data_IF_314100562622
#
_entry.id   IF_314100562622
#
_cell.length_a   1.000
_cell.length_b   1.000
_cell.length_c   1.000
_cell.angle_alpha   90.00
_cell.angle_beta   90.00
_cell.angle_gamma   90.00
#
_symmetry.space_group_name_H-M   'P 1'
#
loop_
_entity.id
_entity.type
_entity.pdbx_description
1 polymer ?
#
# COMPACT_ATOMS: atom_id res chain seq x y z
N UNK A 1 13.28 -6.19 -11.25
CA UNK A 1 14.41 -5.82 -10.58
C UNK A 1 15.87 -6.69 -11.39
N UNK A 2 16.95 -5.46 -11.23
CA UNK A 2 18.60 -6.32 -11.62
C UNK A 2 18.62 -7.41 -10.44
N UNK A 3 18.06 -7.41 -8.97
CA UNK A 3 18.16 -7.68 -7.79
C UNK A 3 17.24 -7.64 -6.91
N UNK A 4 16.62 -8.54 -5.56
CA UNK A 4 15.71 -8.50 -4.86
C UNK A 4 16.16 -9.11 -3.91
N UNK A 5 16.09 -8.49 -2.91
CA UNK A 5 16.63 -8.91 -1.30
C UNK A 5 15.66 -8.94 -0.39
N UNK A 6 14.52 -9.93 0.26
CA UNK A 6 13.58 -9.49 0.75
C UNK A 6 12.39 -10.96 0.72
N UNK A 7 11.56 -10.90 2.15
CA UNK A 7 10.55 -11.89 1.88
C UNK A 7 9.52 -11.91 0.43
N UNK A 8 8.82 -13.21 0.50
CA UNK A 8 8.14 -12.39 -0.67
C UNK A 8 6.41 -13.31 0.29
N UNK A 9 6.87 -13.25 1.75
CA UNK A 9 4.79 -13.59 2.37
C UNK A 9 5.38 -12.52 3.50
N UNK A 10 3.94 -12.85 3.97
CA UNK A 10 2.99 -11.80 4.89
C UNK A 10 3.87 -12.31 6.57
N UNK A 11 4.29 -10.95 7.11
CA UNK A 11 5.48 -11.27 8.25
C UNK A 11 5.34 -12.01 8.90
N UNK A 12 3.52 -12.21 9.59
CA UNK A 12 3.26 -12.75 10.78
C UNK A 12 3.24 -14.42 10.19
N UNK A 13 3.00 -14.89 8.81
CA UNK A 13 3.23 -16.17 8.57
C UNK A 13 4.44 -16.68 8.60
N UNK A 14 5.62 -16.05 8.39
CA UNK A 14 6.92 -16.66 8.94
C UNK A 14 7.24 -17.26 10.15
N UNK A 15 6.50 -16.53 10.81
CA UNK A 15 6.62 -17.51 12.25
C UNK A 15 5.45 -18.62 12.65
N UNK A 16 4.61 -18.41 11.85
CA UNK A 16 3.52 -19.60 12.21
C UNK A 16 4.32 -21.06 12.53
N UNK A 17 5.32 -21.70 11.57
CA UNK A 17 5.97 -22.85 11.66
C UNK A 17 6.67 -23.38 13.16
N UNK A 18 6.89 -21.64 13.95
CA UNK A 18 7.29 -21.87 15.21
C UNK A 18 6.55 -22.24 16.72
N UNK A 19 5.31 -21.42 16.17
CA UNK A 19 3.71 -21.67 16.78
C UNK A 19 3.33 -22.93 17.44
N UNK A 20 3.05 -23.15 18.47
CA UNK A 20 2.94 -24.49 19.43
C UNK A 20 1.78 -25.38 18.69
N UNK A 21 0.80 -24.56 17.98
CA UNK A 21 -0.11 -25.29 17.35
C UNK A 21 -0.07 -25.71 15.24
N UNK A 22 1.46 -25.39 15.15
CA UNK A 22 1.76 -26.05 13.81
C UNK A 22 2.03 -27.75 14.06
N UNK A 23 0.97 -28.14 12.65
CA UNK A 23 0.36 -29.38 12.78
C UNK A 23 2.11 -30.09 11.99
N UNK A 24 2.97 -30.11 13.15
CA UNK A 24 4.34 -30.77 12.41
C UNK A 24 4.41 -32.04 12.28
N UNK A 25 3.49 -32.70 12.56
CA UNK A 25 3.41 -34.29 12.18
C UNK A 25 2.54 -34.51 10.93
N UNK A 26 1.81 -33.36 9.64
CA UNK A 26 1.26 -33.56 8.91
C UNK A 26 2.19 -32.94 8.13
N UNK A 27 3.08 -33.42 6.82
CA UNK A 27 3.87 -33.90 5.85
C UNK A 27 3.20 -33.07 4.91
N UNK A 28 1.94 -33.08 4.21
CA UNK A 28 1.32 -33.29 3.49
C UNK A 28 1.28 -31.32 3.64
N UNK A 29 0.61 -31.16 4.78
CA UNK A 29 0.45 -29.77 5.46
C UNK A 29 2.06 -28.83 5.55
N UNK A 30 2.55 -29.18 6.01
CA UNK A 30 3.65 -28.59 6.40
C UNK A 30 4.70 -28.48 4.67
N UNK A 31 4.51 -29.35 3.72
CA UNK A 31 4.92 -29.24 2.71
C UNK A 31 4.46 -28.30 1.90
N UNK A 32 2.79 -28.06 1.99
CA UNK A 32 2.39 -27.12 1.53
C UNK A 32 2.50 -25.57 2.14
N UNK A 33 2.25 -25.45 3.06
CA UNK A 33 2.21 -24.16 3.93
C UNK A 33 3.51 -23.62 4.65
N UNK A 34 4.41 -24.51 4.60
CA UNK A 34 6.03 -23.88 5.13
C UNK A 34 6.03 -22.69 4.27
N UNK A 35 6.62 -21.37 4.99
CA UNK A 35 6.22 -19.96 3.96
C UNK A 35 8.09 -20.53 3.10
N UNK A 36 8.32 -19.53 2.32
CA UNK A 36 9.53 -19.68 1.46
C UNK A 36 10.41 -18.71 2.27
N UNK A 37 11.88 -19.14 2.59
CA UNK A 37 12.99 -18.17 3.35
C UNK A 37 13.26 -16.71 2.30
N UNK A 38 14.04 -15.97 3.27
CA UNK A 38 14.17 -14.82 2.92
C UNK A 38 15.33 -14.69 1.17
N UNK A 39 14.41 -14.61 0.57
CA UNK A 39 15.24 -14.71 -1.01
C UNK A 39 16.30 -13.81 -1.31
N UNK A 40 17.43 -14.04 -2.11
CA UNK A 40 17.84 -13.10 -2.56
C UNK A 40 18.66 -13.80 -4.03
N UNK A 41 18.09 -13.06 -5.11
CA UNK A 41 17.86 -13.31 -6.68
C UNK A 41 17.77 -12.30 -7.55
N UNK A 42 18.40 -12.55 -8.69
CA UNK A 42 18.66 -11.50 -9.38
C UNK A 42 18.20 -11.54 -11.04
N UNK A 43 18.28 -10.46 -11.98
CA UNK A 43 17.24 -10.75 -13.09
C UNK A 43 18.59 -11.64 -13.81
N UNK A 44 19.29 -12.32 -13.76
CA UNK A 44 20.09 -13.21 -14.45
C UNK A 44 19.86 -14.74 -13.90
N UNK A 45 18.50 -14.62 -13.51
CA UNK A 45 18.03 -16.02 -13.38
C UNK A 45 18.76 -16.51 -12.07
N UNK A 46 19.99 -16.15 -11.20
CA UNK A 46 20.12 -16.85 -10.05
C UNK A 46 19.24 -16.24 -8.66
N UNK A 47 19.10 -17.12 -8.17
CA UNK A 47 18.11 -17.46 -6.22
C UNK A 47 18.50 -18.16 -6.21
N UNK A 48 18.65 -17.62 -4.43
CA UNK A 48 19.06 -18.31 -3.15
C UNK A 48 18.01 -17.76 -2.06
N UNK A 49 18.03 -19.17 -1.26
CA UNK A 49 16.89 -18.90 -0.07
C UNK A 49 18.04 -18.76 0.83
N UNK A 50 18.17 -17.92 1.65
CA UNK A 50 19.10 -17.33 2.84
C UNK A 50 18.18 -18.21 3.63
N UNK A 51 17.57 -18.83 3.91
CA UNK A 51 16.56 -19.27 4.92
C UNK A 51 15.76 -18.80 5.42
N UNK A 52 15.28 -19.21 6.39
CA UNK A 52 13.82 -19.01 7.23
C UNK A 52 13.71 -17.25 7.82
N UNK A 53 12.71 -16.63 7.79
CA UNK A 53 12.41 -15.60 8.31
C UNK A 53 12.10 -15.98 9.93
N UNK A 54 12.56 -16.64 10.67
CA UNK A 54 11.99 -16.49 12.06
C UNK A 54 12.19 -15.26 13.09
N UNK A 55 11.60 -15.71 14.21
CA UNK A 55 11.20 -14.67 14.85
C UNK A 55 13.01 -13.87 15.42
N UNK A 56 13.60 -14.73 15.61
CA UNK A 56 14.86 -14.60 15.96
C UNK A 56 15.33 -13.60 14.55
N UNK A 57 15.47 -13.78 13.37
CA UNK A 57 15.94 -13.30 12.65
C UNK A 57 15.08 -11.65 11.94
N UNK A 58 13.57 -12.18 12.44
CA UNK A 58 13.15 -10.25 12.75
C UNK A 58 13.31 -9.69 13.67
N UNK A 59 13.85 -9.83 14.61
CA UNK A 59 15.34 -8.79 15.52
C UNK A 59 16.60 -7.85 14.39
N UNK A 60 16.64 -8.74 13.45
CA UNK A 60 17.75 -8.34 12.59
C UNK A 60 17.79 -7.58 11.07
N UNK A 61 16.84 -8.34 10.27
CA UNK A 61 16.45 -8.54 9.05
C UNK A 61 16.60 -7.26 8.81
N UNK A 62 16.05 -6.32 8.83
CA UNK A 62 16.56 -4.72 8.29
C UNK A 62 17.38 -4.18 8.32
N UNK A 63 18.79 -4.80 8.96
CA UNK A 63 20.11 -4.28 8.64
C UNK A 63 20.69 -5.18 7.65
N UNK A 64 20.17 -6.49 7.29
CA UNK A 64 20.72 -6.92 6.16
C UNK A 64 19.99 -7.09 4.90
N UNK A 65 18.54 -6.33 4.53
CA UNK A 65 17.92 -5.45 3.52
C UNK A 65 18.70 -4.07 3.52
N UNK A 66 18.88 -3.04 4.37
CA UNK A 66 19.36 -2.04 4.55
C UNK A 66 21.01 -2.00 3.57
N UNK A 67 21.80 -3.09 4.15
CA UNK A 67 23.02 -2.88 3.95
C UNK A 67 23.32 -3.64 2.22
N UNK A 68 22.61 -4.77 1.87
CA UNK A 68 22.31 -5.03 0.50
C UNK A 68 21.32 -3.84 0.05
N UNK A 69 20.66 -2.98 0.30
CA UNK A 69 20.13 -1.79 -0.67
C UNK A 69 21.68 -0.75 -0.71
N UNK A 70 22.24 -0.33 0.61
CA UNK A 70 23.47 0.49 0.43
C UNK A 70 24.58 -0.10 -0.32
N UNK A 71 24.91 -1.49 -0.52
CA UNK A 71 25.90 -2.02 -1.51
C UNK A 71 25.41 -2.12 -3.11
N UNK A 72 24.42 -2.19 -2.95
CA UNK A 72 23.56 -1.86 -4.61
C UNK A 72 23.72 -0.24 -5.02
N UNK A 73 23.25 0.82 -4.18
CA UNK A 73 23.41 1.91 -4.63
C UNK A 73 24.64 2.78 -4.49
N UNK A 74 25.66 1.94 -3.58
CA UNK A 74 27.37 2.08 -3.93
C UNK A 74 27.84 1.59 -5.24
N UNK A 75 27.38 0.52 -5.42
CA UNK A 75 27.97 -0.03 -6.93
C UNK A 75 27.13 0.89 -7.87
N UNK A 76 25.98 1.03 -7.96
CA UNK A 76 25.82 2.04 -9.06
C UNK A 76 25.78 2.62 -9.47
N UNK A 77 26.00 3.84 -8.08
CA UNK A 77 27.16 5.06 -8.13
C UNK A 77 28.41 5.36 -9.06
N UNK A 78 28.84 4.24 -8.98
CA UNK A 78 30.53 3.80 -9.61
C UNK A 78 29.90 3.63 -11.25
N UNK A 79 28.49 3.57 -11.93
CA UNK A 79 28.43 3.11 -13.19
C UNK A 79 27.69 4.58 -14.16
N UNK A 80 28.21 4.71 -14.86
CA UNK A 80 27.21 5.62 -15.76
C UNK A 80 25.65 5.50 -16.15
N UNK A 81 24.82 4.52 -15.08
CA UNK A 81 23.49 4.50 -15.16
C UNK A 81 22.88 4.92 -13.67
N UNK A 82 21.63 4.96 -14.25
CA UNK A 82 20.63 5.51 -13.11
C UNK A 82 19.70 4.22 -12.72
N UNK A 83 19.79 4.43 -11.31
CA UNK A 83 19.74 3.16 -10.35
C UNK A 83 17.94 3.65 -9.85
N UNK A 84 16.86 2.13 -9.33
CA UNK A 84 15.61 2.51 -8.79
C UNK A 84 16.18 1.60 -7.62
N UNK A 85 15.91 2.05 -6.29
CA UNK A 85 15.84 1.28 -5.43
C UNK A 85 14.48 1.23 -4.23
N UNK A 86 13.87 0.32 -4.58
CA UNK A 86 12.73 0.27 -3.63
C UNK A 86 13.14 -0.53 -2.73
N UNK A 87 13.10 0.25 -1.41
CA UNK A 87 13.26 -0.21 -0.01
C UNK A 87 12.09 -0.50 0.73
N UNK A 88 11.44 -1.70 1.21
CA UNK A 88 10.56 -2.11 2.08
C UNK A 88 10.91 -2.49 3.53
N UNK A 89 11.58 -1.97 4.59
CA UNK A 89 11.71 -2.58 6.03
C UNK A 89 10.47 -3.23 6.19
N UNK A 90 10.67 -4.64 6.93
CA UNK A 90 9.81 -4.90 8.08
C UNK A 90 8.73 -4.53 8.70
N UNK A 91 9.68 -3.67 9.54
CA UNK A 91 9.32 -2.52 10.51
C UNK A 91 8.26 -1.56 9.69
N UNK A 92 7.03 -1.38 10.37
CA UNK A 92 6.38 -1.88 11.90
C UNK A 92 5.07 -2.88 11.30
N UNK A 93 5.56 -3.80 10.58
CA UNK A 93 4.22 -4.95 10.50
C UNK A 93 4.10 -5.72 11.68
N UNK A 94 3.20 -5.88 12.37
CA UNK A 94 2.62 -6.83 13.28
C UNK A 94 3.00 -8.02 12.88
N UNK A 95 3.67 -9.20 13.91
CA UNK A 95 4.05 -8.91 15.04
C UNK A 95 5.56 -7.90 15.18
N UNK A 96 5.66 -7.29 15.85
CA UNK A 96 6.83 -6.06 16.09
C UNK A 96 7.67 -7.25 16.94
N UNK A 97 9.20 -7.57 16.58
CA UNK A 97 10.19 -8.23 17.30
C UNK A 97 11.60 -8.06 17.31
N UNK A 98 11.69 -6.60 18.68
CA UNK A 98 12.78 -6.14 18.62
C UNK A 98 14.16 -6.75 19.12
N UNK A 99 15.25 -6.50 18.95
CA UNK A 99 16.51 -6.94 19.47
C UNK A 99 16.86 -6.28 21.10
N UNK A 100 17.00 -6.96 22.24
CA UNK A 100 17.61 -6.43 23.05
C UNK A 100 18.06 -5.36 23.63
N UNK A 101 18.83 -4.81 22.39
CA UNK A 101 20.06 -3.68 22.80
C UNK A 101 18.67 -2.42 22.59
N UNK A 102 17.67 -2.40 21.81
CA UNK A 102 16.78 -1.15 21.65
C UNK A 102 15.69 -1.07 22.54
N UNK A 103 15.69 -2.18 23.37
CA UNK A 103 13.78 -2.41 23.95
C UNK A 103 14.48 -1.41 25.08
N UNK A 104 12.91 -0.35 25.16
CA UNK A 104 12.99 0.84 25.93
C UNK A 104 13.59 2.27 25.38
N UNK A 105 14.23 1.98 24.58
CA UNK A 105 15.18 3.34 24.07
C UNK A 105 14.35 4.34 23.54
N UNK A 106 12.96 3.76 22.84
CA UNK A 106 11.87 5.04 22.92
C UNK A 106 11.10 5.68 24.18
N UNK A 107 11.92 5.49 25.04
CA UNK A 107 11.12 5.93 26.46
C UNK A 107 10.08 5.80 26.98
N UNK A 108 9.53 4.90 25.79
CA UNK A 108 8.34 3.63 26.38
C UNK A 108 8.36 2.44 26.91
N UNK A 109 8.50 2.11 28.15
CA UNK A 109 9.12 0.93 28.40
C UNK A 109 7.46 -0.04 28.09
N UNK A 110 8.48 -1.07 27.41
CA UNK A 110 7.41 -2.16 26.78
C UNK A 110 6.38 -1.94 25.67
N UNK A 111 6.83 -0.96 25.04
CA UNK A 111 6.56 -0.76 23.66
C UNK A 111 7.19 -0.66 22.47
N UNK A 112 7.23 -2.09 22.12
CA UNK A 112 8.38 -2.65 21.15
C UNK A 112 7.93 -2.04 19.29
N UNK A 113 6.56 -1.32 19.46
CA UNK A 113 6.52 -0.17 18.04
C UNK A 113 7.46 0.76 18.31
N UNK A 114 6.95 1.12 19.19
CA UNK A 114 8.25 2.48 19.57
C UNK A 114 9.46 2.23 19.33
N UNK A 115 9.96 1.05 19.72
CA UNK A 115 11.61 0.84 20.18
C UNK A 115 12.15 0.54 18.50
N UNK A 116 11.59 -0.12 17.94
CA UNK A 116 11.35 -0.45 16.18
C UNK A 116 11.41 0.63 15.38
N UNK A 117 10.70 1.47 15.89
CA UNK A 117 10.29 2.78 14.89
C UNK A 117 11.73 3.70 14.80
N UNK A 118 12.10 3.60 15.88
CA UNK A 118 14.53 4.21 16.36
C UNK A 118 14.94 3.69 15.39
N UNK A 119 14.76 1.96 15.64
CA UNK A 119 15.85 1.17 14.64
C UNK A 119 15.50 1.54 12.87
N UNK A 120 14.14 1.50 12.34
CA UNK A 120 13.35 1.96 11.19
C UNK A 120 13.92 3.20 10.67
N UNK A 121 13.83 4.28 11.59
CA UNK A 121 14.41 5.89 11.75
C UNK A 121 16.25 5.58 10.83
N UNK A 122 16.75 5.05 12.14
CA UNK A 122 18.18 4.77 11.88
C UNK A 122 18.33 4.69 10.73
N UNK A 123 17.62 2.95 9.93
CA UNK A 123 17.60 2.68 8.57
C UNK A 123 17.66 3.41 7.29
N UNK A 124 16.51 4.60 7.85
CA UNK A 124 16.37 5.65 6.46
C UNK A 124 17.69 6.25 6.83
N UNK A 125 17.97 6.74 8.14
CA UNK A 125 19.24 7.46 8.30
C UNK A 125 20.44 6.96 7.43
N UNK A 126 20.85 5.50 7.74
CA UNK A 126 21.65 4.73 7.29
C UNK A 126 21.83 5.24 5.54
N UNK A 127 20.90 5.30 4.88
CA UNK A 127 20.47 5.27 3.10
C UNK A 127 20.92 7.07 3.35
N UNK A 128 20.02 7.81 3.70
CA UNK A 128 20.07 8.98 3.50
C UNK A 128 21.74 9.40 3.96
N UNK A 129 22.48 8.81 4.56
CA UNK A 129 23.70 9.02 4.76
C UNK A 129 24.91 8.73 3.88
N UNK A 130 24.75 7.26 3.07
CA UNK A 130 25.27 6.72 1.60
C UNK A 130 25.23 7.64 0.76
N UNK A 131 23.83 8.16 0.61
CA UNK A 131 23.54 9.44 -0.74
C UNK A 131 24.53 10.06 -0.29
N UNK A 132 24.72 11.10 1.11
CA UNK A 132 25.46 12.50 1.29
C UNK A 132 26.66 11.64 0.55
N UNK A 133 27.68 10.69 1.44
CA UNK A 133 28.94 10.24 1.48
C UNK A 133 29.15 10.25 0.12
N UNK A 134 28.29 9.55 -0.67
CA UNK A 134 28.35 9.24 -2.36
C UNK A 134 28.59 10.48 -3.38
N UNK A 135 27.96 11.35 -2.40
CA UNK A 135 27.73 12.86 -3.06
C UNK A 135 26.77 12.43 -4.29
N UNK A 136 25.69 12.17 -4.49
CA UNK A 136 24.90 11.88 -5.17
C UNK A 136 23.04 12.35 -4.88
N UNK A 137 23.09 13.10 -3.39
CA UNK A 137 21.98 13.44 -3.16
C UNK A 137 21.02 14.31 -4.13
N UNK A 138 21.95 15.32 -4.61
CA UNK A 138 21.22 16.44 -5.56
C UNK A 138 20.58 15.08 -6.93
N UNK A 139 21.25 14.55 -7.21
CA UNK A 139 20.87 13.57 -8.25
C UNK A 139 19.71 12.34 -7.67
N UNK A 140 19.60 12.57 -6.83
CA UNK A 140 18.71 11.19 -6.40
C UNK A 140 17.10 11.86 -5.98
N UNK A 141 16.35 10.98 -6.08
CA UNK A 141 14.85 11.79 -5.91
C UNK A 141 14.61 10.31 -4.30
N UNK A 142 14.13 10.94 -3.31
CA UNK A 142 13.72 10.19 -2.23
C UNK A 142 12.72 10.08 -1.85
N UNK A 143 11.90 9.11 -1.62
CA UNK A 143 10.05 9.38 -1.72
C UNK A 143 10.33 8.46 -0.21
N UNK A 144 9.54 8.50 0.69
CA UNK A 144 9.42 8.36 2.09
C UNK A 144 8.10 7.88 2.02
N UNK A 145 6.95 6.63 2.60
CA UNK A 145 6.39 6.58 2.51
C UNK A 145 5.38 5.37 3.00
N UNK A 146 4.84 5.10 3.54
CA UNK A 146 3.70 3.57 4.06
C UNK A 146 2.58 3.21 3.18
N UNK A 147 2.42 1.90 2.87
CA UNK A 147 1.56 1.10 2.25
C UNK A 147 0.08 1.38 2.92
N UNK A 148 -0.57 1.69 3.96
CA UNK A 148 -2.01 1.94 4.55
C UNK A 148 -1.23 2.66 5.75
N UNK A 149 -2.99 3.13 6.61
CA UNK A 149 -2.59 3.50 7.72
C UNK A 149 -2.61 2.25 8.94
N UNK A 150 -2.15 3.00 10.17
CA UNK A 150 -1.52 1.71 11.17
C UNK A 150 -2.62 0.32 11.16
N UNK A 151 -2.32 -0.57 11.97
CA UNK A 151 -2.85 -2.37 12.40
C UNK A 151 -3.41 -1.46 14.26
N UNK A 152 -4.51 -0.58 14.07
CA UNK A 152 -4.52 -0.17 16.01
C UNK A 152 -5.00 -1.18 17.01
N UNK A 153 -5.40 -2.54 15.89
CA UNK A 153 -6.13 -3.68 16.97
C UNK A 153 -5.07 -4.16 17.64
N UNK A 154 -3.90 -4.05 17.32
CA UNK A 154 -2.77 -4.49 17.45
C UNK A 154 -2.04 -3.71 19.37
N UNK A 155 -2.39 -2.52 19.46
CA UNK A 155 -1.85 -2.19 20.49
C UNK A 155 -2.04 -2.75 21.63
N UNK A 156 -0.64 -2.49 22.35
CA UNK A 156 0.29 -1.20 22.58
C UNK A 156 1.39 -1.63 20.68
N UNK A 157 1.65 -2.96 20.64
CA UNK A 157 2.31 -2.99 19.19
C UNK A 157 1.54 -2.32 18.19
N UNK A 158 1.71 -1.20 17.89
CA UNK A 158 0.53 -0.02 17.16
C UNK A 158 0.78 1.67 16.75
N UNK A 159 1.19 1.68 15.81
CA UNK A 159 1.15 3.35 15.70
C UNK A 159 -0.76 3.55 15.65
N UNK A 160 -0.48 4.96 16.06
CA UNK A 160 -1.89 5.56 15.91
C UNK A 160 -2.39 6.72 15.24
N UNK A 161 -3.54 6.95 14.43
CA UNK A 161 -3.66 8.15 13.89
C UNK A 161 -4.94 8.94 13.97
N UNK A 162 -4.95 10.30 14.01
CA UNK A 162 -5.63 11.30 14.57
C UNK A 162 -7.29 10.69 13.41
N UNK A 163 -6.85 10.57 12.33
CA UNK A 163 -7.78 10.51 11.29
C UNK A 163 -8.76 9.02 11.59
N UNK A 164 -9.93 8.96 11.30
CA UNK A 164 -11.16 8.36 11.90
C UNK A 164 -10.67 6.94 11.25
N UNK A 165 -10.75 5.96 11.79
CA UNK A 165 -10.06 4.39 12.24
C UNK A 165 -8.85 3.94 11.61
N UNK A 166 -9.07 2.89 11.17
CA UNK A 166 -7.43 2.43 10.89
C UNK A 166 -7.35 1.24 9.63
N UNK A 167 -6.33 0.66 9.60
CA UNK A 167 -6.46 -0.27 8.24
C UNK A 167 -7.27 -1.11 7.88
N UNK A 168 -7.61 -1.36 6.57
CA UNK A 168 -9.11 -2.30 6.69
C UNK A 168 -10.31 -1.63 6.60
N UNK A 169 -10.23 -0.52 6.81
CA UNK A 169 -11.58 0.73 6.74
C UNK A 169 -12.21 1.28 5.75
N UNK A 170 -12.93 2.15 5.66
CA UNK A 170 -12.94 2.89 3.89
C UNK A 170 -12.55 4.01 4.45
N UNK A 171 -12.21 4.86 5.84
CA UNK A 171 -11.99 5.94 6.63
C UNK A 171 -10.73 6.43 6.08
N UNK A 172 -10.69 7.66 6.56
CA UNK A 172 -9.00 8.21 6.12
C UNK A 172 -7.87 7.92 7.22
N UNK A 173 -8.48 7.05 8.39
CA UNK A 173 -7.24 6.26 8.67
C UNK A 173 -6.40 5.26 8.54
N UNK A 174 -7.05 5.01 7.42
CA UNK A 174 -6.94 3.21 6.55
C UNK A 174 -6.11 3.74 5.34
N UNK A 175 -6.36 5.20 4.74
CA UNK A 175 -5.17 5.53 3.52
C UNK A 175 -4.33 6.35 3.71
N UNK A 176 -4.91 7.40 4.75
CA UNK A 176 -3.89 8.78 4.57
C UNK A 176 -2.63 8.47 5.39
N UNK A 177 -1.35 8.31 4.87
CA UNK A 177 -0.39 7.95 5.15
C UNK A 177 0.85 8.98 5.35
N UNK A 178 2.01 9.29 5.71
CA UNK A 178 2.75 9.71 5.62
C UNK A 178 3.55 10.03 4.18
N UNK A 179 3.74 10.93 3.60
CA UNK A 179 4.86 10.98 2.40
C UNK A 179 5.66 12.29 2.71
N UNK A 180 7.12 11.64 2.94
CA UNK A 180 8.09 12.86 2.68
C UNK A 180 8.84 12.61 1.70
N UNK A 181 8.96 13.69 0.43
CA UNK A 181 9.50 13.64 -0.90
C UNK A 181 10.86 15.00 -0.64
N UNK A 182 12.28 14.11 -1.31
CA UNK A 182 13.63 15.39 -1.12
C UNK A 182 14.06 14.84 -2.40
N UNK A 183 14.76 15.95 -3.18
CA UNK A 183 15.29 16.30 -4.17
C UNK A 183 15.96 17.51 -4.21
N UNK A 184 17.69 17.25 -3.62
CA UNK A 184 17.98 19.09 -3.32
C UNK A 184 18.03 19.42 -4.48
N UNK A 185 18.01 20.65 -4.67
CA UNK A 185 18.28 21.70 -6.03
C UNK A 185 16.99 21.85 -7.03
N UNK A 186 16.46 20.43 -6.59
CA UNK A 186 15.27 20.58 -7.80
C UNK A 186 13.43 20.39 -6.78
N UNK A 187 13.38 20.44 -5.55
CA UNK A 187 12.21 20.21 -4.67
C UNK A 187 12.85 21.42 -3.78
N UNK A 188 12.20 22.49 -3.07
CA UNK A 188 12.11 23.34 -2.25
C UNK A 188 11.92 22.73 -0.80
N UNK A 189 12.88 22.79 -0.10
CA UNK A 189 13.02 22.33 1.28
C UNK A 189 11.93 22.78 2.44
N UNK A 190 11.35 21.88 3.52
CA UNK A 190 11.02 22.56 4.18
C UNK A 190 9.05 22.82 3.74
N UNK A 191 8.59 22.71 2.69
CA UNK A 191 7.53 22.81 2.04
C UNK A 191 6.34 22.09 2.35
N UNK A 192 5.25 22.44 3.00
CA UNK A 192 4.23 21.59 3.05
C UNK A 192 3.07 21.29 1.97
N UNK A 193 2.39 20.38 1.77
CA UNK A 193 1.91 20.40 0.75
C UNK A 193 0.46 19.98 0.73
N UNK A 194 -0.78 20.82 0.48
CA UNK A 194 -2.17 20.06 0.78
C UNK A 194 -2.58 19.31 -0.40
N UNK A 195 -1.92 19.44 -1.74
CA UNK A 195 -2.49 18.76 -2.93
C UNK A 195 -2.57 17.55 -2.81
N UNK A 196 -3.69 16.99 -3.61
CA UNK A 196 -3.79 14.93 -3.28
C UNK A 196 -2.52 14.64 -3.89
N UNK A 197 -2.23 13.22 -3.38
CA UNK A 197 -1.27 12.51 -4.31
C UNK A 197 -1.88 10.96 -3.80
N UNK A 198 -1.56 10.35 -4.69
CA UNK A 198 -2.03 8.81 -4.57
C UNK A 198 -0.24 7.93 -4.56
N UNK A 199 -0.45 6.76 -3.72
CA UNK A 199 1.17 5.98 -3.92
C UNK A 199 1.37 5.41 -5.62
N UNK A 200 0.11 5.81 -6.62
CA UNK A 200 -0.07 4.99 -8.13
C UNK A 200 0.27 6.62 -8.37
N UNK A 201 0.80 8.09 -8.12
CA UNK A 201 1.10 8.53 -8.91
C UNK A 201 2.80 8.54 -9.11
N UNK A 202 3.17 7.76 -7.79
CA UNK A 202 5.04 7.72 -8.11
C UNK A 202 5.18 7.32 -9.58
N UNK A 203 4.91 6.10 -9.97
CA UNK A 203 5.35 5.28 -10.72
C UNK A 203 5.03 5.76 -11.99
N UNK A 204 4.34 7.20 -12.64
CA UNK A 204 4.50 7.76 -13.53
C UNK A 204 5.24 9.48 -13.61
N UNK A 205 5.03 9.59 -11.94
CA UNK A 205 5.87 10.84 -11.63
C UNK A 205 7.40 10.50 -11.83
N UNK A 206 8.00 9.27 -11.40
CA UNK A 206 9.31 8.78 -11.32
C UNK A 206 9.91 8.44 -12.46
N UNK A 207 8.89 8.05 -13.43
CA UNK A 207 9.28 7.49 -15.45
C UNK A 207 9.45 9.29 -15.44
N UNK A 208 8.48 10.33 -15.50
CA UNK A 208 8.50 10.98 -15.95
C UNK A 208 10.28 12.09 -16.01
N UNK A 209 10.44 11.95 -14.46
CA UNK A 209 11.77 12.58 -14.20
C UNK A 209 13.13 11.47 -14.70
N UNK A 210 12.69 10.13 -15.15
CA UNK A 210 13.75 9.54 -15.40
C UNK A 210 13.66 9.78 -17.32
N UNK A 211 12.83 10.70 -17.31
CA UNK A 211 12.80 11.03 -19.53
C UNK A 211 11.38 10.28 -19.76
N UNK A 212 10.45 9.80 -19.00
CA UNK A 212 9.59 9.40 -19.70
C UNK A 212 8.48 10.01 -19.32
N UNK A 213 7.59 11.04 -20.04
CA UNK A 213 6.45 11.58 -19.69
C UNK A 213 5.39 11.12 -20.18
N UNK A 214 5.55 9.82 -21.21
CA UNK A 214 4.28 9.26 -21.87
C UNK A 214 4.17 8.20 -21.73
N UNK A 215 4.46 7.45 -20.82
CA UNK A 215 4.45 6.12 -19.83
C UNK A 215 2.71 5.70 -20.30
N UNK A 216 2.20 6.43 -19.60
CA UNK A 216 0.94 6.61 -19.62
C UNK A 216 -0.25 6.20 -20.36
N UNK A 217 -0.02 7.04 -21.79
CA UNK A 217 -0.68 6.81 -23.04
C UNK A 217 0.30 5.09 -23.79
N UNK A 218 1.51 5.12 -23.69
CA UNK A 218 1.65 4.27 -23.99
C UNK A 218 1.34 2.52 -23.40
N UNK A 219 1.19 2.89 -22.33
CA UNK A 219 0.64 1.52 -21.55
C UNK A 219 -0.85 1.56 -21.98
N UNK A 220 -1.71 2.77 -22.10
CA UNK A 220 -3.34 2.57 -22.66
C UNK A 220 -3.60 2.17 -24.24
N UNK A 221 -2.59 2.41 -24.99
CA UNK A 221 -2.42 2.14 -26.45
C UNK A 221 -1.85 0.26 -26.63
N UNK A 222 -1.12 0.07 -25.20
CA UNK A 222 -0.87 -1.38 -26.01
C UNK A 222 1.17 -0.87 -25.75
N UNK A 223 1.74 -1.30 -25.05
CA UNK A 223 3.62 -1.01 -24.84
C UNK A 223 4.05 -2.43 -24.47
N UNK A 224 5.04 -2.85 -25.08
CA UNK A 224 5.97 -4.02 -24.47
C UNK A 224 7.89 -3.32 -24.05
N UNK A 225 8.20 -3.81 -23.30
CA UNK A 225 9.35 -3.13 -22.61
C UNK A 225 10.73 -3.75 -23.78
N UNK A 226 11.24 -2.58 -24.15
CA UNK A 226 12.71 -3.08 -25.09
C UNK A 226 13.33 -4.46 -24.91
N UNK A 227 13.58 -4.45 -23.21
CA UNK A 227 14.29 -5.72 -23.23
C UNK A 227 13.63 -6.93 -22.99
N UNK A 228 12.78 -6.93 -24.23
CA UNK A 228 11.81 -8.40 -24.40
C UNK A 228 10.78 -8.55 -22.98
N UNK A 229 9.91 -8.91 -23.33
CA UNK A 229 8.81 -9.41 -22.15
C UNK A 229 7.56 -9.45 -22.66
N UNK A 230 6.80 -9.94 -21.85
CA UNK A 230 4.83 -9.56 -22.09
C UNK A 230 4.42 -8.37 -22.41
N UNK A 231 3.69 -7.89 -23.52
CA UNK A 231 2.98 -6.72 -23.62
C UNK A 231 1.58 -6.61 -22.83
N UNK A 232 1.73 -5.10 -22.27
CA UNK A 232 0.88 -4.53 -21.32
C UNK A 232 0.34 -3.40 -22.10
N UNK A 233 -1.46 -4.14 -21.58
CA UNK A 233 -2.52 -2.64 -22.34
C UNK A 233 -3.66 -2.43 -21.01
N UNK A 234 -2.64 -1.24 -20.20
CA UNK A 234 -3.11 -1.57 -19.09
C UNK A 234 -3.68 0.19 -18.62
N UNK A 235 -4.68 0.40 -17.87
CA UNK A 235 -4.73 2.16 -17.79
C UNK A 235 -4.32 2.08 -16.44
N UNK A 236 -3.49 3.09 -16.37
CA UNK A 236 -2.79 3.55 -14.97
C UNK A 236 -3.70 5.37 -14.63
N UNK A 237 -4.06 4.76 -13.28
CA UNK A 237 -4.81 5.90 -11.98
C UNK A 237 -3.81 6.56 -11.59
N UNK A 238 -2.44 6.97 -11.70
CA UNK A 238 -1.58 7.43 -11.49
C UNK A 238 -1.44 8.68 -12.23
N UNK A 239 -0.88 10.11 -11.64
CA UNK A 239 -0.96 11.42 -12.51
C UNK A 239 1.08 11.84 -12.11
N UNK A 240 1.52 12.41 -13.16
CA UNK A 240 2.53 12.85 -13.10
C UNK A 240 2.48 14.42 -12.36
N UNK A 241 3.00 13.83 -11.60
CA UNK A 241 3.31 15.12 -10.28
C UNK A 241 4.52 16.18 -10.35
N UNK A 242 6.00 15.41 -11.27
CA UNK A 242 6.74 15.92 -11.35
C UNK A 242 6.76 17.71 -11.87
N UNK A 243 5.90 17.84 -12.11
CA UNK A 243 5.87 19.81 -12.50
C UNK A 243 5.66 20.37 -11.26
N UNK A 244 4.76 19.75 -10.39
CA UNK A 244 3.93 20.46 -9.47
C UNK A 244 5.13 20.36 -8.03
N UNK A 245 6.33 19.19 -7.76
CA UNK A 245 6.99 19.32 -7.33
C UNK A 245 7.98 20.06 -7.78
N UNK A 246 8.49 20.14 -8.76
CA UNK A 246 9.75 21.38 -9.25
C UNK A 246 9.45 22.10 -9.29
N UNK A 247 8.08 23.04 -8.93
CA UNK A 247 7.56 24.30 -9.15
C UNK A 247 7.45 24.75 -10.44
N UNK A 248 7.35 24.09 -11.36
CA UNK A 248 6.86 24.20 -12.66
C UNK A 248 5.22 24.52 -12.60
N UNK A 249 4.77 23.94 -12.27
CA UNK A 249 3.12 24.13 -12.30
C UNK A 249 2.61 24.10 -10.82
N UNK A 250 1.69 25.04 -10.33
CA UNK A 250 1.15 26.12 -9.25
C UNK A 250 0.41 24.74 -8.49
N UNK A 251 -0.05 23.53 -8.76
CA UNK A 251 -1.08 22.31 -8.19
C UNK A 251 -0.62 21.42 -8.80
N UNK A 252 -0.97 20.47 -8.05
CA UNK A 252 -0.77 19.12 -8.49
C UNK A 252 -1.54 18.40 -9.48
N UNK A 253 -1.73 17.61 -10.43
CA UNK A 253 -2.50 17.05 -11.45
C UNK A 253 -3.76 16.48 -10.93
N UNK A 254 -3.54 15.30 -10.06
CA UNK A 254 -4.89 14.41 -9.21
C UNK A 254 -5.75 15.81 -8.46
N UNK A 255 -7.01 15.20 -9.11
CA UNK A 255 -8.17 15.92 -8.39
C UNK A 255 -9.52 15.13 -7.71
N UNK A 256 -9.13 13.75 -7.72
CA UNK A 256 -10.00 12.63 -7.46
C UNK A 256 -8.99 11.12 -6.80
N UNK A 257 -9.54 10.59 -5.87
CA UNK A 257 -8.87 9.17 -5.21
C UNK A 257 -9.81 8.13 -5.16
N UNK A 258 -9.65 7.23 -5.70
CA UNK A 258 -10.90 5.72 -5.39
C UNK A 258 -10.26 4.96 -4.65
N UNK A 259 -11.34 4.37 -3.29
CA UNK A 259 -10.72 3.83 -2.40
C UNK A 259 -11.28 2.17 -2.36
N UNK A 260 -11.00 1.44 -2.36
CA UNK A 260 -11.35 0.15 -2.45
C UNK A 260 -10.44 -0.78 -1.38
N UNK A 261 -11.79 -1.30 -0.94
CA UNK A 261 -11.42 -2.69 0.02
C UNK A 261 -10.48 -3.98 -0.37
N UNK A 262 -10.08 -4.96 0.61
CA UNK A 262 -9.34 -6.07 0.42
C UNK A 262 -10.28 -6.75 -0.30
N UNK A 263 -11.70 -6.92 -0.93
CA UNK A 263 -12.68 -7.33 -1.67
C UNK A 263 -12.61 -7.04 -3.07
N UNK A 264 -11.91 -5.65 -3.11
CA UNK A 264 -11.88 -5.36 -4.87
C UNK A 264 -12.87 -4.11 -4.94
N UNK A 265 -14.04 -4.04 -3.73
CA UNK A 265 -15.10 -2.91 -3.68
C UNK A 265 -14.82 -1.84 -3.96
N UNK A 266 -15.27 -1.02 -4.46
CA UNK A 266 -14.85 0.72 -4.35
C UNK A 266 -16.31 0.93 -2.93
N UNK A 267 -15.45 1.35 -1.94
CA UNK A 267 -16.53 1.54 -0.99
C UNK A 267 -15.90 2.83 -0.41
N UNK A 268 -15.59 3.99 -1.11
CA UNK A 268 -15.20 5.43 -1.02
C UNK A 268 -15.08 5.95 -2.33
N UNK A 269 -15.38 7.02 -2.94
CA UNK A 269 -14.36 8.25 -3.28
C UNK A 269 -14.56 9.01 -3.17
N UNK A 270 -13.16 10.11 -3.03
CA UNK A 270 -13.13 11.50 -3.17
C UNK A 270 -12.70 12.41 -4.59
N UNK A 271 -13.40 13.30 -4.53
CA UNK A 271 -13.35 14.87 -5.59
C UNK A 271 -12.98 15.78 -5.15
N UNK A 272 -11.35 16.50 -5.14
CA UNK A 272 -11.30 17.69 -4.42
C UNK A 272 -11.55 17.54 -3.23
N UNK A 273 -12.33 18.73 -2.36
CA UNK A 273 -12.10 18.41 -0.96
C UNK A 273 -13.55 17.49 -0.49
N UNK A 274 -13.82 17.14 -1.46
CA UNK A 274 -15.16 16.03 -1.25
C UNK A 274 -14.45 14.45 -0.65
N UNK A 275 -15.26 13.35 0.30
CA UNK A 275 -15.81 12.40 0.18
C UNK A 275 -16.96 11.96 0.01
N UNK A 276 -17.43 10.95 -1.06
CA UNK A 276 -18.41 9.98 -0.57
C UNK A 276 -18.37 8.66 -0.29
N UNK A 277 -18.69 8.04 0.82
CA UNK A 277 -18.91 7.02 1.39
C UNK A 277 -20.28 6.15 0.97
N UNK A 278 -19.68 4.95 0.08
CA UNK A 278 -20.87 4.34 -0.54
C UNK A 278 -21.33 2.88 0.59
N UNK A 279 -19.81 2.29 1.11
CA UNK A 279 -20.31 1.24 1.84
C UNK A 279 -19.06 1.70 3.08
N UNK A 280 -19.93 1.20 4.16
CA UNK A 280 -19.14 1.61 5.74
C UNK A 280 -18.39 0.80 6.26
N UNK A 281 -17.09 0.97 6.84
CA UNK A 281 -16.73 -0.14 7.92
C UNK A 281 -17.41 0.92 9.59
N UNK A 282 -18.44 0.00 10.04
CA UNK A 282 -19.01 0.75 11.18
C UNK A 282 -18.53 0.46 12.95
N UNK A 283 -17.63 -0.32 12.50
CA UNK A 283 -16.79 -0.42 14.12
C UNK A 283 -15.46 0.41 14.22
N UNK A 284 -16.07 0.65 15.63
CA UNK A 284 -15.42 1.77 15.81
C UNK A 284 -13.74 1.93 15.85
N UNK A 285 -13.25 0.77 15.69
CA UNK A 285 -11.75 0.07 15.84
C UNK A 285 -11.29 -1.44 16.16
N UNK A 286 -10.12 -1.71 16.66
CA UNK A 286 -10.09 -3.52 17.10
C UNK A 286 -10.48 -4.28 15.92
N UNK A 287 -9.97 -5.31 16.36
CA UNK A 287 -10.23 -6.81 15.42
C UNK A 287 -12.00 -6.81 14.73
N UNK A 288 -12.48 -5.81 15.70
CA UNK A 288 -14.42 -6.04 15.24
C UNK A 288 -14.22 -5.21 13.41
N UNK A 289 -13.00 -4.70 13.21
CA UNK A 289 -12.88 -3.92 12.11
C UNK A 289 -12.61 -4.73 11.01
N UNK A 290 -11.80 -5.71 11.66
CA UNK A 290 -11.50 -7.26 10.61
C UNK A 290 -12.32 -8.67 10.35
N UNK A 291 -13.28 -8.50 11.38
CA UNK A 291 -14.38 -9.33 11.43
C UNK A 291 -15.88 -8.67 10.90
N UNK A 292 -15.52 -7.81 10.80
CA UNK A 292 -17.42 -7.49 10.68
C UNK A 292 -17.04 -6.88 9.13
N UNK A 293 -18.77 -7.15 8.51
CA UNK A 293 -18.49 -6.64 6.90
C UNK A 293 -19.07 -5.39 6.93
N UNK A 294 -18.15 -4.93 5.55
CA UNK A 294 -18.93 -3.21 4.89
C UNK A 294 -20.15 -3.06 5.16
N UNK A 295 -20.95 -2.81 5.16
CA UNK A 295 -22.19 -2.09 5.34
C UNK A 295 -22.60 -1.30 3.88
N UNK A 296 -23.04 -1.83 2.75
CA UNK A 296 -23.43 -0.82 1.84
C UNK A 296 -24.93 0.09 2.17
N UNK A 297 -24.23 1.45 1.76
CA UNK A 297 -25.53 2.24 2.04
C UNK A 297 -26.28 2.67 0.75
N UNK A 298 -27.43 2.97 1.29
CA UNK A 298 -28.48 3.52 0.46
C UNK A 298 -28.65 4.87 0.17
N UNK A 299 -28.35 5.76 1.35
CA UNK A 299 -27.82 7.06 0.99
C UNK A 299 -26.43 7.42 1.09
N UNK A 300 -25.75 7.39 0.46
CA UNK A 300 -24.03 7.48 0.88
C UNK A 300 -24.10 8.49 1.72
N UNK A 301 -22.73 8.35 2.28
CA UNK A 301 -22.45 10.00 3.43
C UNK A 301 -21.67 10.57 2.40
N UNK A 302 -21.68 11.88 2.92
CA UNK A 302 -20.51 12.86 2.37
C UNK A 302 -19.93 13.73 3.40
N UNK A 303 -18.43 13.84 3.32
CA UNK A 303 -17.70 14.89 3.75
C UNK A 303 -17.00 15.74 3.43
N UNK A 304 -16.87 16.98 3.73
CA UNK A 304 -15.36 18.11 3.42
C UNK A 304 -14.46 17.41 3.99
N UNK A 305 -13.43 17.21 3.53
CA UNK A 305 -11.88 16.67 3.97
C UNK A 305 -11.17 18.22 4.81
N UNK A 306 -12.09 18.96 4.09
CA UNK A 306 -11.27 20.37 4.37
C UNK A 306 -11.80 21.02 5.94
N UNK A 307 -13.46 20.49 6.28
CA UNK A 307 -14.07 21.31 7.02
C UNK A 307 -14.33 20.52 8.42
N UNK A 308 -14.30 18.89 7.96
CA UNK A 308 -14.00 18.13 9.30
C UNK A 308 -13.14 16.68 8.33
N UNK A 309 -11.63 16.95 8.21
CA UNK A 309 -10.56 16.27 8.55
C UNK A 309 -10.89 14.86 9.11
N UNK A 310 -11.50 14.69 9.85
CA UNK A 310 -11.47 13.28 10.84
C UNK A 310 -13.06 12.81 10.76
N UNK A 311 -14.11 13.21 9.59
CA UNK A 311 -15.45 12.47 9.27
C UNK A 311 -15.96 11.91 10.09
N UNK A 312 -16.29 12.90 11.01
CA UNK A 312 -16.92 13.26 11.98
C UNK A 312 -18.51 13.64 12.13
N UNK A 313 -18.70 14.79 11.25
CA UNK A 313 -19.87 15.61 11.04
C UNK A 313 -21.42 14.44 11.18
N UNK A 314 -20.98 12.49 10.56
CA UNK A 314 -22.57 12.20 11.03
C UNK A 314 -22.86 11.39 12.36
N UNK A 315 -21.78 11.82 12.80
CA UNK A 315 -22.04 11.26 14.66
C UNK A 315 -22.25 12.27 15.52
N UNK A 316 -21.50 13.26 15.16
CA UNK A 316 -21.70 14.81 16.24
C UNK A 316 -22.72 15.92 16.11
N UNK A 317 -22.93 16.12 14.36
CA UNK A 317 -23.98 17.45 14.21
C UNK A 317 -25.47 16.59 14.04
N UNK A 318 -26.00 17.72 15.17
CA UNK A 318 -27.56 17.85 14.58
C UNK A 318 -28.21 18.29 13.27
N UNK A 319 -27.66 18.56 12.42
CA UNK A 319 -27.41 19.19 11.27
C UNK A 319 -27.22 18.49 10.24
N UNK A 320 -26.32 17.37 10.35
CA UNK A 320 -25.82 16.37 9.17
C UNK A 320 -26.47 16.44 7.58
N UNK A 321 -27.37 15.53 8.69
CA UNK A 321 -28.64 14.89 7.46
C UNK A 321 -29.68 16.04 6.58
N UNK A 322 -29.91 17.42 7.39
CA UNK A 322 -30.35 18.17 6.74
C UNK A 322 -29.22 18.90 5.62
N UNK A 323 -27.81 19.30 6.46
CA UNK A 323 -27.02 19.71 5.14
C UNK A 323 -26.83 18.73 4.24
N UNK A 324 -26.92 17.38 4.36
CA UNK A 324 -26.61 16.62 3.25
C UNK A 324 -27.51 16.53 2.05
N UNK A 325 -29.05 16.83 2.67
CA UNK A 325 -29.98 16.62 1.87
C UNK A 325 -30.23 17.83 1.25
N UNK A 326 -29.88 19.36 1.48
CA UNK A 326 -29.31 20.38 0.94
C UNK A 326 -28.53 20.02 -0.33
N UNK A 327 -27.35 19.51 0.03
CA UNK A 327 -26.17 19.52 -1.06
C UNK A 327 -26.39 18.01 -1.85
N UNK A 328 -27.47 17.49 -1.94
CA UNK A 328 -27.81 16.39 -2.43
C UNK A 328 -26.94 15.82 -3.72
N UNK A 329 -26.85 17.27 -3.99
CA UNK A 329 -26.19 17.10 -5.74
C UNK A 329 -24.80 17.33 -5.96
N UNK A 330 -23.78 17.11 -4.19
CA UNK A 330 -22.51 16.49 -4.30
C UNK A 330 -22.30 15.00 -4.15
N UNK A 331 -23.17 14.10 -3.69
CA UNK A 331 -23.51 12.88 -3.92
C UNK A 331 -23.82 12.47 -5.51
N UNK A 332 -24.38 12.97 -6.06
CA UNK A 332 -24.76 13.25 -7.79
C UNK A 332 -23.63 12.88 -8.72
N UNK A 333 -22.47 14.21 -8.44
CA UNK A 333 -21.34 14.10 -9.02
C UNK A 333 -19.89 13.03 -8.31
N UNK A 334 -20.22 12.92 -7.10
CA UNK A 334 -19.23 11.12 -6.57
C UNK A 334 -19.58 10.33 -7.75
N UNK A 335 -21.14 10.14 -7.46
CA UNK A 335 -21.34 8.90 -8.12
C UNK A 335 -21.68 8.76 -9.34
N UNK A 336 -21.87 9.84 -10.10
CA UNK A 336 -20.94 10.31 -11.60
C UNK A 336 -19.62 9.92 -11.71
N UNK A 337 -18.88 10.19 -11.19
CA UNK A 337 -16.88 10.02 -11.17
C UNK A 337 -17.04 8.73 -10.79
N UNK A 338 -17.43 8.19 -9.47
CA UNK A 338 -17.12 6.59 -9.91
C UNK A 338 -17.70 5.51 -10.57
N UNK A 339 -18.65 5.89 -11.27
CA UNK A 339 -19.83 5.20 -12.11
C UNK A 339 -18.25 5.57 -13.78
N UNK A 340 -18.03 6.37 -13.65
CA UNK A 340 -16.96 6.50 -15.32
C UNK A 340 -15.70 5.79 -14.91
N UNK A 341 -15.49 6.04 -13.60
CA UNK A 341 -14.54 5.61 -13.53
C UNK A 341 -14.52 3.65 -13.32
N UNK A 342 -15.63 3.18 -12.73
CA UNK A 342 -15.58 1.58 -13.04
C UNK A 342 -16.33 1.05 -14.28
N UNK A 343 -16.79 1.97 -14.71
CA UNK A 343 -16.67 1.96 -16.38
C UNK A 343 -15.27 1.59 -17.21
N UNK A 344 -13.89 2.28 -16.85
CA UNK A 344 -12.73 1.98 -17.42
C UNK A 344 -12.59 0.83 -17.08
N UNK A 345 -13.05 -0.60 -16.39
CA UNK A 345 -13.14 -1.72 -16.38
C UNK A 345 -13.13 -2.60 -17.79
N UNK A 346 -14.39 -2.09 -18.03
CA UNK A 346 -14.73 -3.17 -19.18
C UNK A 346 -13.93 -3.02 -20.25
N UNK A 347 -13.40 -1.83 -20.51
CA UNK A 347 -12.05 -2.13 -21.41
C UNK A 347 -10.53 -2.69 -21.06
N UNK A 348 -10.40 -2.65 -19.56
CA UNK A 348 -9.14 -2.88 -18.79
C UNK A 348 -9.70 -3.43 -17.42
N UNK A 349 -9.90 -4.59 -17.84
CA UNK A 349 -10.16 -5.39 -16.91
C UNK A 349 -9.27 -5.70 -15.75
N UNK A 350 -9.47 -6.17 -14.56
CA UNK A 350 -8.22 -6.09 -13.55
C UNK A 350 -7.49 -7.66 -13.60
N UNK A 351 -5.91 -7.26 -13.61
CA UNK A 351 -5.25 -8.34 -14.12
C UNK A 351 -5.29 -10.05 -13.44
N UNK A 352 -6.23 -9.44 -12.22
CA UNK A 352 -6.36 -10.90 -11.43
C UNK A 352 -7.76 -10.45 -10.27
N UNK A 353 -8.06 -11.24 -10.13
CA UNK A 353 -9.50 -11.24 -9.13
C UNK A 353 -8.94 -11.16 -8.13
N UNK A 354 -9.65 -10.30 -7.03
CA UNK A 354 -9.50 -10.40 -5.62
C UNK A 354 -9.59 -11.54 -5.21
N UNK A 355 -9.11 -12.09 -4.28
CA UNK A 355 -9.15 -12.97 -2.95
C UNK A 355 -10.40 -12.84 -2.32
N UNK A 356 -10.65 -14.01 -1.82
CA UNK A 356 -11.66 -14.22 -0.85
C UNK A 356 -10.96 -14.58 0.72
N UNK A 357 -11.62 -13.91 1.58
CA UNK A 357 -11.01 -14.67 3.29
C UNK A 357 -11.55 -15.43 3.20
N UNK A 358 -12.73 -15.88 2.62
CA UNK A 358 -13.87 -16.63 3.10
C UNK A 358 -14.46 -17.57 2.29
N UNK A 359 -15.21 -18.68 2.21
CA UNK A 359 -15.38 -19.58 1.27
C UNK A 359 -16.73 -19.30 0.22
N UNK A 360 -16.89 -17.95 -0.03
CA UNK A 360 -17.75 -17.90 -1.24
C UNK A 360 -17.29 -17.70 -2.40
N UNK A 361 -15.90 -17.78 -2.75
CA UNK A 361 -15.43 -17.75 -4.42
C UNK A 361 -15.49 -19.55 -4.10
N UNK A 362 -15.50 -20.62 -3.48
CA UNK A 362 -15.36 -21.74 -3.29
C UNK A 362 -16.49 -21.87 -3.59
N UNK A 363 -17.37 -21.51 -2.67
CA UNK A 363 -19.17 -21.81 -3.17
C UNK A 363 -19.27 -21.53 -4.07
N UNK A 364 -19.33 -20.39 -4.78
CA UNK A 364 -19.42 -20.08 -6.17
C UNK A 364 -19.30 -21.26 -7.02
N UNK A 365 -18.05 -21.27 -6.70
CA UNK A 365 -17.11 -21.95 -7.85
C UNK A 365 -18.07 -23.68 -7.67
N UNK A 366 -18.46 -24.17 -6.25
CA UNK A 366 -18.57 -25.57 -6.35
C UNK A 366 -20.13 -25.56 -6.57
N UNK A 367 -20.87 -24.36 -6.67
CA UNK A 367 -22.23 -24.32 -7.25
C UNK A 367 -22.69 -24.47 -9.01
N UNK A 368 -21.64 -23.30 -9.29
CA UNK A 368 -21.39 -23.35 -10.83
C UNK A 368 -20.82 -24.92 -11.22
N UNK A 369 -20.58 -25.71 -10.66
CA UNK A 369 -19.98 -27.14 -11.60
C UNK A 369 -21.58 -27.89 -10.84
N UNK A 370 -22.03 -27.67 -10.14
CA UNK A 370 -23.20 -28.32 -9.72
C UNK A 370 -24.47 -28.31 -10.59
N UNK A 371 -24.53 -26.80 -10.62
CA UNK A 371 -25.57 -26.65 -12.04
C UNK A 371 -25.16 -27.19 -13.77
N UNK A 372 -23.74 -27.04 -13.73
CA UNK A 372 -23.53 -27.62 -14.97
C UNK A 372 -23.40 -29.59 -15.11
N UNK A 373 -23.24 -29.87 -13.56
CA UNK A 373 -23.68 -31.37 -13.95
C UNK A 373 -25.35 -31.60 -13.59
N UNK A 374 -25.95 -30.68 -12.96
CA UNK A 374 -27.39 -30.77 -13.29
C UNK A 374 -27.97 -30.81 -14.75
N UNK A 375 -27.09 -29.99 -15.95
CA UNK A 375 -27.94 -29.48 -16.74
C UNK A 375 -27.33 -30.88 -17.69
N UNK A 376 -26.25 -31.77 -17.50
CA UNK A 376 -25.58 -32.32 -18.32
C UNK A 376 -26.23 -33.88 -17.95
N UNK A 377 -26.72 -34.02 -16.64
CA UNK A 377 -27.85 -35.19 -16.15
C UNK A 377 -29.11 -34.96 -17.01
N UNK A 378 -29.66 -33.60 -17.34
CA UNK A 378 -30.98 -33.14 -17.61
C UNK A 378 -30.97 -33.85 -19.07
N UNK A 379 -30.02 -33.85 -20.17
CA UNK A 379 -30.05 -34.31 -21.46
C UNK A 379 -30.68 -35.46 -21.74
N UNK A 380 -31.48 -36.00 -22.54
CA UNK A 380 -32.18 -37.43 -22.35
C UNK A 380 -31.30 -38.43 -23.46
#
# INVERSE_FOLDING_TARGET
>A
FDEFFGNLYHLNAEEEPERPYWPKDDPDFVKSRTPRGVIHSYADGKIEDTGALTTKRMETIDDETTAAAQAFIEKQAKSDKPFFVWMNTTRMHVFTHVRESIKGQSGMPGNEYADGMLEHDGDVGKLLQTLDDLKIADNTIVVYTTDNGPNQFSWPDAATTPFRNEKNSNWEGAYRVPAIVRWPGKIKAGEVSNEIFSGMDWFPTLLAAAGDTEVKDKLLKGWAPTSGGTSFKVHLDGYNQLPYLTGQAPKGERREFYYFNDDGVLVSMRFDNWKVVFAEQREPGGFAVWSSPFVPLRVPKLFNLRMDPYERADLVSDQYNDWLVKNSYLLAAGVAKAARFLQTFIEYPPSQKPASFSIDQIRAAVDAKIEEKMKSQAKP
#
